data_IF_763870188626
#
_entry.id   IF_763870188626
#
_cell.length_a   1.000
_cell.length_b   1.000
_cell.length_c   1.000
_cell.angle_alpha   90.00
_cell.angle_beta   90.00
_cell.angle_gamma   90.00
#
_symmetry.space_group_name_H-M   'P 1'
#
loop_
_entity.id
_entity.type
_entity.pdbx_description
1 polymer ?
#
# COMPACT_ATOMS: atom_id res chain seq x y z
N UNK A 1 -28.26 -12.40 38.94
CA UNK A 1 -28.08 -11.77 37.07
C UNK A 1 -27.62 -10.69 36.68
N UNK A 2 -27.98 -9.84 37.18
CA UNK A 2 -27.65 -7.99 36.81
C UNK A 2 -26.64 -7.97 36.71
N UNK A 3 -25.25 -8.30 36.92
CA UNK A 3 -23.88 -8.26 36.81
C UNK A 3 -23.17 -8.92 35.60
N UNK A 4 -24.13 -9.85 35.41
CA UNK A 4 -23.65 -10.61 34.16
C UNK A 4 -24.09 -9.98 32.57
N UNK A 5 -25.45 -9.38 32.84
CA UNK A 5 -25.94 -8.88 31.88
C UNK A 5 -25.33 -7.57 31.46
N UNK A 6 -24.94 -6.88 32.17
CA UNK A 6 -24.23 -5.35 31.97
C UNK A 6 -22.55 -6.13 30.97
N UNK A 7 -21.72 -6.97 31.57
CA UNK A 7 -20.80 -7.10 30.60
C UNK A 7 -21.23 -7.98 29.50
N UNK A 8 -22.35 -8.53 29.03
CA UNK A 8 -23.28 -8.56 27.72
C UNK A 8 -23.21 -7.25 26.99
N UNK A 9 -23.85 -6.71 27.78
CA UNK A 9 -23.84 -5.07 26.85
C UNK A 9 -22.51 -4.44 26.60
N UNK A 10 -21.54 -4.41 27.33
CA UNK A 10 -20.30 -3.74 27.31
C UNK A 10 -19.46 -4.64 25.85
N UNK A 11 -19.86 -5.66 26.01
CA UNK A 11 -18.97 -6.78 24.86
C UNK A 11 -19.66 -6.88 23.62
N UNK A 12 -20.86 -6.31 23.85
CA UNK A 12 -22.09 -6.14 22.47
C UNK A 12 -21.13 -4.88 21.70
N UNK A 13 -21.22 -3.65 23.08
CA UNK A 13 -20.53 -2.51 22.53
C UNK A 13 -19.24 -2.60 21.98
N UNK A 14 -18.02 -3.11 22.10
CA UNK A 14 -17.07 -3.14 22.02
C UNK A 14 -17.19 -4.04 20.65
N UNK A 15 -17.42 -4.53 20.55
CA UNK A 15 -17.80 -5.75 18.93
C UNK A 15 -18.27 -4.76 17.95
N UNK A 16 -19.31 -3.98 18.02
CA UNK A 16 -20.01 -2.87 17.60
C UNK A 16 -18.99 -1.92 17.25
N UNK A 17 -17.70 -1.30 17.85
CA UNK A 17 -16.55 -0.06 18.06
C UNK A 17 -15.92 -1.00 17.12
N UNK A 18 -15.29 -2.31 17.05
CA UNK A 18 -14.35 -2.79 16.13
C UNK A 18 -14.99 -3.37 14.70
N UNK A 19 -16.39 -3.74 14.90
CA UNK A 19 -17.08 -3.71 13.16
C UNK A 19 -16.74 -2.22 12.46
N UNK A 20 -16.91 -1.22 13.38
CA UNK A 20 -17.11 -0.28 12.60
C UNK A 20 -15.97 0.38 12.28
N UNK A 21 -14.96 0.28 12.65
CA UNK A 21 -13.67 0.03 13.02
C UNK A 21 -13.19 -0.51 11.35
N UNK A 22 -13.19 -1.35 11.52
CA UNK A 22 -13.12 -2.27 9.94
C UNK A 22 -13.85 -2.06 8.83
N UNK A 23 -15.08 -2.00 9.09
CA UNK A 23 -15.56 -1.24 7.77
C UNK A 23 -15.11 0.07 7.41
N UNK A 24 -14.64 1.24 8.27
CA UNK A 24 -13.93 2.55 8.00
C UNK A 24 -12.50 2.34 6.58
N UNK A 25 -11.84 1.04 7.25
CA UNK A 25 -10.48 0.90 7.15
C UNK A 25 -10.69 -0.02 5.58
N UNK A 26 -11.57 -0.77 5.31
CA UNK A 26 -12.30 -1.36 3.89
C UNK A 26 -12.32 -0.35 3.01
N UNK A 27 -13.35 0.84 3.18
CA UNK A 27 -13.75 2.18 2.12
C UNK A 27 -12.06 2.73 2.39
N UNK A 28 -11.05 2.86 2.91
CA UNK A 28 -10.25 3.57 2.91
C UNK A 28 -9.46 3.23 1.94
N UNK A 29 -9.25 1.72 1.79
CA UNK A 29 -8.26 0.76 1.03
C UNK A 29 -9.17 0.69 -0.56
N UNK A 30 -10.37 0.91 -0.85
CA UNK A 30 -11.11 0.97 -2.06
C UNK A 30 -10.74 1.90 -3.03
N UNK A 31 -10.25 3.09 -2.58
CA UNK A 31 -10.04 4.93 -2.81
C UNK A 31 -8.39 4.14 -3.55
N UNK A 32 -7.61 3.36 -3.39
CA UNK A 32 -6.52 2.88 -3.95
C UNK A 32 -6.79 2.02 -5.48
N UNK A 33 -7.86 1.42 -5.40
CA UNK A 33 -8.08 0.81 -6.40
C UNK A 33 -8.24 1.52 -7.69
N UNK A 34 -8.67 2.65 -7.57
CA UNK A 34 -9.13 3.77 -8.62
C UNK A 34 -7.89 4.56 -9.05
N UNK A 35 -6.66 4.55 -8.60
CA UNK A 35 -4.82 4.85 -9.13
C UNK A 35 -4.73 5.04 -10.22
N UNK A 36 -4.83 6.06 -10.79
CA UNK A 36 -4.69 6.00 -12.67
C UNK A 36 -3.17 5.76 -12.83
N UNK A 37 -3.51 4.50 -13.55
CA UNK A 37 -2.00 4.06 -13.99
C UNK A 37 -1.38 5.50 -15.35
N UNK A 38 -0.77 6.45 -14.81
CA UNK A 38 -0.06 7.36 -15.90
C UNK A 38 1.07 6.25 -16.55
N UNK A 39 0.58 6.36 -17.86
CA UNK A 39 2.05 5.92 -18.59
C UNK A 39 3.02 6.92 -18.32
N UNK A 40 4.46 6.64 -18.05
CA UNK A 40 5.34 7.33 -18.07
C UNK A 40 6.44 7.06 -19.27
N UNK A 41 6.51 7.67 -20.12
CA UNK A 41 7.43 8.09 -20.78
C UNK A 41 9.20 7.88 -20.32
N UNK A 42 9.66 6.71 -20.00
CA UNK A 42 11.27 7.05 -19.72
C UNK A 42 12.09 7.58 -20.65
N UNK A 43 12.00 7.47 -22.02
CA UNK A 43 13.02 8.42 -22.80
C UNK A 43 12.97 9.84 -22.76
N UNK A 44 11.91 10.21 -21.93
CA UNK A 44 11.79 11.85 -21.68
C UNK A 44 12.47 11.68 -19.95
N UNK A 45 12.61 10.69 -19.19
CA UNK A 45 13.03 11.06 -18.17
C UNK A 45 14.53 10.85 -17.85
N UNK A 46 15.22 12.12 -17.03
CA UNK A 46 16.59 12.26 -16.74
C UNK A 46 17.46 10.74 -16.16
N UNK A 47 18.48 10.24 -15.96
CA UNK A 47 19.26 9.63 -15.03
C UNK A 47 19.53 9.86 -13.79
N UNK A 48 18.91 9.74 -12.84
CA UNK A 48 19.26 9.84 -11.95
C UNK A 48 18.09 8.72 -10.44
N UNK A 49 18.06 9.29 -9.35
CA UNK A 49 17.85 8.59 -8.14
C UNK A 49 16.30 9.22 -8.06
N UNK A 50 15.52 8.35 -8.27
CA UNK A 50 13.89 8.92 -7.88
C UNK A 50 13.17 8.64 -6.45
N UNK A 51 13.26 9.24 -5.70
CA UNK A 51 12.06 8.59 -4.28
C UNK A 51 10.58 8.82 -4.23
N UNK A 52 9.51 7.61 -4.64
CA UNK A 52 8.75 7.57 -4.60
C UNK A 52 7.50 7.00 -3.22
N UNK A 53 6.84 7.61 -2.58
CA UNK A 53 5.96 7.15 -1.86
C UNK A 53 4.59 7.05 -1.58
N UNK A 54 3.73 6.26 -1.21
CA UNK A 54 2.68 6.27 -1.09
C UNK A 54 1.68 5.43 0.25
N UNK A 55 0.78 5.85 1.14
CA UNK A 55 0.33 5.61 2.30
C UNK A 55 -1.22 5.72 2.02
N UNK A 56 -1.75 4.20 2.48
CA UNK A 56 -3.12 4.33 2.72
C UNK A 56 -3.84 3.68 4.04
N UNK A 57 -3.53 4.12 5.51
CA UNK A 57 -3.90 3.29 6.73
C UNK A 57 -4.75 2.12 6.16
N UNK A 58 -4.08 0.75 6.76
CA UNK A 58 -3.12 0.40 7.46
C UNK A 58 -1.59 0.29 6.76
N UNK A 59 -1.37 0.32 5.32
CA UNK A 59 -0.40 0.30 4.26
C UNK A 59 0.23 1.32 3.54
N UNK A 60 1.43 1.28 3.44
CA UNK A 60 2.23 2.34 3.33
C UNK A 60 3.47 1.71 2.21
N UNK A 61 4.27 2.68 1.48
CA UNK A 61 5.40 1.86 0.98
C UNK A 61 6.02 3.40 -0.13
N UNK A 62 7.71 3.40 0.44
CA UNK A 62 8.63 3.77 -0.05
C UNK A 62 9.02 3.24 -0.82
N UNK A 63 9.80 3.73 -1.97
CA UNK A 63 10.99 3.38 -2.98
C UNK A 63 11.66 4.46 -3.66
N UNK A 64 12.94 4.17 -3.74
CA UNK A 64 14.20 4.83 -4.53
C UNK A 64 13.88 3.93 -5.68
N UNK A 65 13.88 4.48 -7.13
CA UNK A 65 14.02 4.17 -8.13
C UNK A 65 15.55 4.79 -8.92
N UNK A 66 16.13 4.00 -9.08
CA UNK A 66 17.73 3.98 -9.97
C UNK A 66 17.29 4.32 -11.44
N UNK A 67 17.02 5.43 -12.12
CA UNK A 67 17.31 5.38 -13.70
C UNK A 67 18.59 5.59 -14.43
N UNK A 68 18.93 5.04 -15.77
CA UNK A 68 20.39 5.34 -15.72
C UNK A 68 20.12 4.77 -17.55
N UNK A 69 20.23 5.27 -18.29
CA UNK A 69 20.31 5.44 -19.76
C UNK A 69 18.72 5.12 -19.97
N UNK A 70 17.72 6.08 -19.51
CA UNK A 70 16.23 5.96 -19.91
C UNK A 70 15.72 4.69 -19.42
N UNK A 71 15.73 3.84 -18.71
CA UNK A 71 15.54 2.78 -18.02
C UNK A 71 15.56 2.92 -16.69
N UNK A 72 14.72 1.90 -15.98
CA UNK A 72 14.91 1.64 -14.45
C UNK A 72 15.63 0.08 -14.19
N UNK A 73 16.76 0.25 -13.58
CA UNK A 73 18.04 -0.14 -13.30
C UNK A 73 17.80 -1.21 -11.92
N UNK A 74 17.46 -0.20 -10.84
CA UNK A 74 17.00 -1.04 -9.57
C UNK A 74 15.86 -0.18 -9.04
N UNK A 75 14.86 -0.80 -7.76
CA UNK A 75 13.87 -0.36 -7.22
C UNK A 75 14.22 -0.79 -6.02
N UNK A 76 14.37 -0.16 -5.00
CA UNK A 76 14.68 0.07 -3.61
C UNK A 76 13.46 0.15 -2.80
N UNK A 77 13.36 -0.94 -2.40
CA UNK A 77 11.88 -0.93 -1.20
C UNK A 77 12.44 -0.14 0.16
N UNK A 78 12.54 0.79 0.25
CA UNK A 78 13.30 1.53 1.88
C UNK A 78 11.81 1.53 2.96
N UNK A 79 10.74 1.36 2.66
CA UNK A 79 10.04 1.42 3.86
C UNK A 79 8.35 0.61 2.99
N UNK A 80 8.24 -0.41 3.68
CA UNK A 80 6.76 -1.68 3.14
C UNK A 80 6.46 -1.93 4.51
N UNK A 81 5.06 -0.98 4.78
CA UNK A 81 4.25 -1.81 5.41
C UNK A 81 2.84 -2.35 5.03
N UNK A 82 3.08 -3.64 5.36
CA UNK A 82 1.61 -4.38 4.76
C UNK A 82 0.52 -4.77 5.52
N UNK A 83 -0.61 -5.01 5.08
CA UNK A 83 -2.08 -5.14 5.31
C UNK A 83 -2.14 -6.45 5.53
N UNK A 84 -3.52 -6.95 5.11
CA UNK A 84 -3.55 -8.61 4.73
C UNK A 84 -2.73 -9.15 3.32
N UNK A 85 -1.73 -8.21 2.41
CA UNK A 85 -1.35 -9.11 1.66
C UNK A 85 0.35 -9.27 1.55
N UNK A 86 0.50 -10.05 0.43
CA UNK A 86 1.61 -10.30 0.50
C UNK A 86 3.07 -9.09 0.57
N UNK A 87 4.42 -8.98 0.67
CA UNK A 87 5.25 -8.61 0.29
C UNK A 87 5.29 -8.02 -0.88
N UNK A 88 5.98 -6.60 -1.09
CA UNK A 88 5.88 -6.02 -2.46
C UNK A 88 6.90 -6.20 -3.01
N UNK A 89 7.95 -6.85 -2.30
CA UNK A 89 9.76 -7.32 -2.91
C UNK A 89 9.15 -8.36 -3.72
N UNK A 90 8.21 -9.10 -3.68
CA UNK A 90 8.48 -10.32 -4.31
C UNK A 90 7.87 -10.10 -6.15
N UNK A 91 7.75 -8.22 -6.87
CA UNK A 91 7.43 -8.36 -7.78
C UNK A 91 8.10 -7.55 -8.84
N UNK A 92 9.10 -7.00 -7.30
CA UNK A 92 10.29 -5.69 -8.16
C UNK A 92 11.06 -6.41 -9.23
N UNK A 93 11.53 -7.23 -9.41
CA UNK A 93 12.56 -8.01 -10.47
C UNK A 93 11.44 -8.01 -11.34
N UNK A 94 10.09 -8.66 -11.58
CA UNK A 94 9.63 -8.74 -12.65
C UNK A 94 8.86 -7.50 -13.00
N UNK A 95 8.59 -6.41 -12.17
CA UNK A 95 8.41 -4.85 -12.84
C UNK A 95 9.75 -4.50 -13.35
N UNK A 96 10.90 -4.85 -13.30
CA UNK A 96 12.18 -4.05 -14.60
C UNK A 96 12.19 -4.91 -15.59
N UNK A 97 11.85 -6.34 -15.05
CA UNK A 97 11.82 -7.59 -16.60
C UNK A 97 10.99 -6.73 -17.27
N UNK A 98 9.77 -6.46 -16.99
CA UNK A 98 8.77 -5.74 -17.76
C UNK A 98 8.57 -5.24 -18.08
N UNK A 99 9.39 -4.14 -18.36
CA UNK A 99 9.53 -2.55 -18.43
C UNK A 99 9.86 -2.59 -19.96
N UNK A 100 8.67 -2.06 -20.97
CA UNK A 100 8.88 -1.65 -22.37
C UNK A 100 8.89 0.11 -22.35
N UNK A 101 9.69 0.00 -23.53
CA UNK A 101 10.28 1.27 -23.78
C UNK A 101 9.22 1.73 -24.74
#
# INVERSE_FOLDING_TARGET
MRKRSKWFVVIIMIIGVFAFAFVMIDRNLESMSKVQRASIDLTTVEDGLYSGSAAVFPISAKVSVLVENHRIVAIYLLEFVTGQGDDAAMILDEVIAQQRL
#
